data_IF_783613703862
#
_entry.id   IF_783613703862
#
_cell.length_a   1.000
_cell.length_b   1.000
_cell.length_c   1.000
_cell.angle_alpha   90.00
_cell.angle_beta   90.00
_cell.angle_gamma   90.00
#
_symmetry.space_group_name_H-M   'P 1'
#
loop_
_entity.id
_entity.type
_entity.pdbx_description
1 polymer ?
#
# COMPACT_ATOMS: atom_id res chain seq x y z
N UNK A 1 -2.49 2.84 3.02
CA UNK A 1 -1.49 1.89 2.67
C UNK A 1 -2.13 0.55 2.56
N UNK A 2 -1.62 0.06 4.08
CA UNK A 2 -2.26 -1.22 4.39
C UNK A 2 -3.19 -1.84 3.44
N UNK A 3 -4.47 -1.16 3.58
CA UNK A 3 -5.63 -1.20 3.02
C UNK A 3 -5.81 -1.60 1.35
N UNK A 4 -5.30 -0.74 0.73
CA UNK A 4 -4.65 -1.25 -0.64
C UNK A 4 -4.19 -2.48 -0.95
N UNK A 5 -2.93 -2.58 -0.29
CA UNK A 5 -1.60 -3.23 -0.67
C UNK A 5 -2.88 -5.02 -0.30
N UNK A 6 -3.74 -4.72 0.97
CA UNK A 6 -4.67 -6.33 0.62
C UNK A 6 -5.31 -6.24 0.24
N UNK A 7 -5.59 -5.67 -1.30
CA UNK A 7 -6.63 -6.07 -2.55
C UNK A 7 -5.25 -6.55 -3.20
N UNK A 8 -4.40 -6.68 -3.54
CA UNK A 8 -3.05 -7.33 -4.49
C UNK A 8 -3.27 -8.56 -4.57
N UNK A 9 -3.61 -9.66 -3.65
CA UNK A 9 -3.79 -10.89 -3.95
C UNK A 9 -5.17 -10.96 -5.02
N UNK A 10 -5.86 -10.25 -4.46
CA UNK A 10 -7.43 -10.45 -5.82
C UNK A 10 -7.17 -9.90 -6.96
N UNK A 11 -6.59 -8.51 -7.40
CA UNK A 11 -6.22 -8.22 -8.51
C UNK A 11 -5.12 -8.90 -9.12
N UNK A 12 -4.19 -9.85 -8.10
CA UNK A 12 -3.44 -11.14 -8.87
C UNK A 12 -4.33 -12.66 -9.33
N UNK A 13 -5.09 -12.75 -8.41
CA UNK A 13 -6.17 -14.00 -8.96
C UNK A 13 -6.79 -13.15 -10.24
N UNK A 14 -7.46 -12.62 -10.47
CA UNK A 14 -8.46 -12.09 -11.26
C UNK A 14 -7.93 -11.90 -12.57
N UNK A 15 -6.33 -11.50 -12.49
CA UNK A 15 -5.37 -11.10 -14.11
C UNK A 15 -4.99 -12.84 -14.11
N UNK A 16 -4.71 -13.62 -13.40
CA UNK A 16 -4.38 -14.83 -13.58
C UNK A 16 -5.04 -15.67 -14.12
N UNK A 17 -6.52 -15.83 -13.74
CA UNK A 17 -7.50 -16.81 -14.23
C UNK A 17 -8.74 -16.14 -15.21
N UNK A 18 -8.25 -15.07 -15.34
CA UNK A 18 -8.95 -14.54 -16.55
C UNK A 18 -8.22 -13.38 -17.46
N UNK A 19 -6.91 -14.10 -18.42
CA UNK A 19 -6.15 -13.31 -19.30
C UNK A 19 -6.70 -12.16 -20.11
N UNK A 20 -7.58 -12.51 -20.24
CA UNK A 20 -8.42 -11.48 -21.59
C UNK A 20 -8.88 -10.32 -21.09
N UNK A 21 -9.40 -9.95 -19.44
CA UNK A 21 -9.96 -9.40 -18.85
C UNK A 21 -8.79 -8.53 -18.37
N UNK A 22 -8.82 -6.96 -18.65
CA UNK A 22 -8.42 -5.82 -18.16
C UNK A 22 -8.38 -5.27 -17.14
N UNK A 23 -7.46 -4.72 -15.66
CA UNK A 23 -8.14 -4.52 -14.70
C UNK A 23 -7.57 -2.63 -14.67
N UNK A 24 -8.32 -1.96 -14.28
CA UNK A 24 -8.21 -0.69 -13.82
C UNK A 24 -7.99 -0.51 -12.78
N UNK A 25 -7.21 0.03 -11.88
CA UNK A 25 -7.31 0.35 -10.32
C UNK A 25 -7.30 2.03 -10.13
N UNK A 26 -8.59 1.96 -9.62
CA UNK A 26 -9.25 3.34 -8.91
C UNK A 26 -8.60 3.77 -7.76
N UNK A 27 -7.22 4.73 -7.65
CA UNK A 27 -6.21 4.82 -6.48
C UNK A 27 -5.86 6.55 -6.05
N UNK A 28 -5.69 7.16 -4.81
CA UNK A 28 -5.50 8.27 -4.73
C UNK A 28 -4.08 8.60 -5.66
N UNK A 29 -3.34 9.70 -5.88
CA UNK A 29 -2.47 9.60 -6.22
C UNK A 29 -1.54 9.29 -5.56
N UNK A 30 -1.09 9.57 -4.36
CA UNK A 30 -0.13 9.45 -3.23
C UNK A 30 -0.03 7.97 -3.15
N UNK A 31 -0.33 7.34 -3.66
CA UNK A 31 -0.51 5.66 -4.03
C UNK A 31 -0.04 4.94 -5.16
N UNK A 32 0.40 6.06 -6.24
CA UNK A 32 0.57 5.47 -7.20
C UNK A 32 1.98 4.35 -7.55
N UNK A 33 2.87 5.08 -7.16
CA UNK A 33 4.42 4.45 -6.87
C UNK A 33 4.13 2.92 -6.38
N UNK A 34 3.37 2.73 -5.40
CA UNK A 34 2.87 1.17 -4.90
C UNK A 34 2.82 0.10 -6.06
N UNK A 35 1.65 0.47 -7.13
CA UNK A 35 1.43 -0.37 -7.91
C UNK A 35 2.08 -0.02 -9.48
N UNK A 36 2.95 1.31 -9.42
CA UNK A 36 3.79 1.29 -10.71
C UNK A 36 4.29 0.05 -11.10
N UNK A 37 4.47 -0.66 -12.41
CA UNK A 37 4.88 -1.81 -12.69
C UNK A 37 4.68 -3.00 -12.26
N UNK A 38 3.13 -3.05 -11.46
CA UNK A 38 2.67 -3.84 -11.47
C UNK A 38 1.55 -4.73 -12.86
N UNK A 39 2.31 -6.01 -12.85
CA UNK A 39 1.77 -6.70 -14.11
C UNK A 39 0.08 -6.70 -14.77
N UNK A 40 -0.18 -6.94 -13.62
CA UNK A 40 -1.74 -6.96 -13.29
C UNK A 40 -2.96 -6.38 -13.49
N UNK A 41 -1.74 -4.89 -13.64
CA UNK A 41 -2.56 -3.46 -13.50
C UNK A 41 -2.65 -2.91 -15.22
N UNK A 42 -3.46 -2.76 -16.16
CA UNK A 42 -3.46 -1.83 -17.31
C UNK A 42 -3.51 -0.82 -17.33
N UNK A 43 -4.01 0.07 -16.40
CA UNK A 43 -3.83 1.52 -15.92
C UNK A 43 -4.88 1.90 -14.52
N UNK A 44 -3.54 2.52 -13.86
CA UNK A 44 -3.66 3.04 -12.55
C UNK A 44 -4.47 5.24 -12.78
N UNK A 45 -5.41 4.67 -12.16
CA UNK A 45 -6.90 5.86 -12.41
C UNK A 45 -6.72 6.97 -11.02
N UNK A 46 -5.96 7.55 -11.19
CA UNK A 46 -6.24 8.75 -10.05
C UNK A 46 -7.74 9.38 -9.93
N UNK A 47 -7.98 9.78 -8.25
CA UNK A 47 -9.45 10.26 -8.04
C UNK A 47 -8.84 10.93 -6.43
N UNK A 48 -9.54 12.32 -6.41
CA UNK A 48 -8.84 13.28 -5.23
C UNK A 48 -10.07 13.03 -3.72
N UNK A 49 -9.79 13.63 -3.00
CA UNK A 49 -10.46 13.40 -1.92
C UNK A 49 -11.22 14.81 -1.89
N UNK A 50 -10.99 16.25 -2.33
CA UNK A 50 -11.32 17.42 -2.53
C UNK A 50 -12.15 17.47 -3.74
N UNK A 51 -13.60 17.75 -3.63
CA UNK A 51 -15.03 17.35 -4.32
C UNK A 51 -14.18 18.02 -5.83
N UNK A 52 -14.19 19.45 -5.55
CA UNK A 52 -13.47 20.44 -6.95
C UNK A 52 -13.17 19.53 -8.01
N UNK A 53 -11.57 18.85 -7.64
CA UNK A 53 -10.86 17.71 -7.89
C UNK A 53 -11.00 16.65 -8.61
N UNK A 54 -12.32 16.41 -8.01
CA UNK A 54 -12.68 14.87 -7.59
C UNK A 54 -13.87 15.43 -9.25
N UNK A 55 -14.96 16.03 -8.82
CA UNK A 55 -15.28 16.73 -10.26
C UNK A 55 -14.42 16.91 -11.70
N UNK A 56 -13.56 17.44 -11.37
CA UNK A 56 -12.96 17.42 -12.74
C UNK A 56 -12.16 16.25 -13.15
N UNK A 57 -11.45 15.61 -12.01
CA UNK A 57 -11.22 13.93 -12.83
C UNK A 57 -12.56 12.87 -13.30
N UNK A 58 -13.74 13.20 -13.20
CA UNK A 58 -14.91 12.38 -13.44
C UNK A 58 -15.17 12.38 -15.21
N UNK A 59 -14.92 13.27 -15.86
CA UNK A 59 -15.24 12.74 -17.35
C UNK A 59 -14.00 11.80 -17.97
N UNK A 60 -12.77 11.75 -17.44
CA UNK A 60 -11.65 10.88 -17.66
C UNK A 60 -12.35 9.63 -17.49
N UNK A 61 -12.79 9.36 -16.23
CA UNK A 61 -13.15 7.85 -15.87
C UNK A 61 -15.17 7.58 -16.31
N UNK A 62 -15.89 8.62 -17.06
CA UNK A 62 -17.03 8.06 -17.73
C UNK A 62 -16.65 8.14 -19.34
N UNK A 63 -15.25 7.92 -19.74
CA UNK A 63 -14.96 7.84 -20.91
C UNK A 63 -15.17 5.48 -21.21
N UNK A 64 -15.15 5.72 -19.62
CA UNK A 64 -15.11 3.44 -20.01
C UNK A 64 -16.27 3.23 -19.50
N UNK A 65 -16.65 2.31 -19.98
CA UNK A 65 -17.53 1.44 -19.41
C UNK A 65 -16.69 -0.17 -18.70
N UNK A 66 -17.56 -0.43 -17.33
CA UNK A 66 -16.88 -1.55 -17.03
C UNK A 66 -17.33 -2.81 -16.50
N UNK A 67 -17.91 -3.90 -17.21
CA UNK A 67 -18.78 -4.89 -16.74
C UNK A 67 -18.31 -4.99 -15.42
N UNK A 68 -17.84 -4.85 -14.42
CA UNK A 68 -17.55 -5.52 -13.18
C UNK A 68 -16.74 -4.22 -12.42
N UNK A 69 -16.71 -3.80 -11.36
CA UNK A 69 -16.40 -2.41 -10.05
C UNK A 69 -16.89 -3.42 -9.04
N UNK A 70 -15.12 -3.74 -8.29
CA UNK A 70 -14.95 -4.16 -7.09
C UNK A 70 -14.49 -3.03 -5.93
N UNK A 71 -14.96 -3.04 -4.60
CA UNK A 71 -14.89 -2.05 -3.75
C UNK A 71 -14.08 -2.74 -2.60
N UNK A 72 -12.64 -2.29 -3.14
CA UNK A 72 -11.80 -3.06 -1.78
C UNK A 72 -11.55 -2.01 -0.63
N UNK A 73 -12.16 -1.05 -0.67
CA UNK A 73 -12.19 -0.33 0.28
C UNK A 73 -13.47 1.66 0.25
N UNK A 74 -14.11 0.82 0.71
CA UNK A 74 -15.54 1.88 0.89
C UNK A 74 -14.96 2.93 1.59
N UNK A 75 -15.41 4.11 1.03
CA UNK A 75 -14.98 5.85 2.00
C UNK A 75 -15.89 6.89 1.24
N UNK A 76 -16.09 7.78 1.30
CA UNK A 76 -17.18 8.91 1.12
C UNK A 76 -16.47 9.53 -0.41
N UNK A 77 -15.23 8.93 -0.75
CA UNK A 77 -14.90 9.72 -1.88
C UNK A 77 -15.09 8.54 -3.34
N UNK A 78 -15.26 7.38 -2.46
CA UNK A 78 -15.75 6.38 -3.57
C UNK A 78 -17.19 6.33 -3.72
N UNK A 79 -18.05 6.53 -2.34
CA UNK A 79 -19.40 6.49 -2.73
C UNK A 79 -20.36 8.33 -3.56
N UNK A 80 -19.26 8.64 -3.28
CA UNK A 80 -19.21 9.99 -4.57
C UNK A 80 -18.92 9.92 -5.95
N UNK A 81 -18.43 9.34 -6.29
CA UNK A 81 -17.96 8.87 -7.71
C UNK A 81 -18.69 7.90 -7.82
N UNK A 82 -18.94 6.54 -7.29
CA UNK A 82 -19.50 5.64 -7.74
C UNK A 82 -21.17 5.50 -8.25
N UNK A 83 -22.35 6.20 -8.03
CA UNK A 83 -23.31 6.47 -8.94
C UNK A 83 -23.03 7.21 -10.78
N UNK A 84 -21.74 7.59 -11.12
CA UNK A 84 -21.12 8.18 -12.01
C UNK A 84 -20.83 7.01 -13.14
N UNK A 85 -20.22 6.40 -12.41
CA UNK A 85 -19.67 5.18 -12.91
C UNK A 85 -20.14 4.59 -13.91
N UNK A 86 -20.02 4.03 -15.28
CA UNK A 86 -21.17 3.19 -16.10
C UNK A 86 -19.85 1.95 -15.86
N UNK A 87 -21.35 1.27 -15.13
CA UNK A 87 -20.55 -0.17 -14.95
C UNK A 87 -22.07 -1.42 -14.62
N UNK A 88 -22.14 -2.65 -15.00
CA UNK A 88 -23.37 -3.87 -14.96
C UNK A 88 -23.18 -4.19 -13.24
N UNK A 89 -21.83 -4.14 -12.80
CA UNK A 89 -21.99 -4.96 -11.44
C UNK A 89 -21.01 -4.21 -10.35
N UNK A 90 -21.91 -4.00 -8.99
CA UNK A 90 -20.60 -3.28 -8.16
C UNK A 90 -20.49 -4.49 -7.15
N UNK A 91 -19.60 -4.95 -6.58
CA UNK A 91 -19.51 -5.79 -5.30
C UNK A 91 -18.57 -5.21 -4.37
N UNK A 92 -18.98 -4.89 -3.26
CA UNK A 92 -18.37 -4.58 -2.06
C UNK A 92 -18.19 -5.64 -0.56
N UNK A 93 -17.52 -5.63 0.14
CA UNK A 93 -17.58 -6.31 1.18
C UNK A 93 -17.60 -5.36 2.56
N UNK A 94 -18.09 -3.80 2.18
CA UNK A 94 -17.81 -3.02 3.13
C UNK A 94 -19.53 -2.78 3.44
N UNK A 95 -20.14 -2.29 4.21
CA UNK A 95 -21.62 -1.93 4.58
C UNK A 95 -22.11 -0.83 3.48
N UNK A 96 -23.27 -0.96 2.76
CA UNK A 96 -24.18 0.31 2.05
C UNK A 96 -23.95 1.20 2.76
N UNK A 97 -24.21 1.85 3.99
CA UNK A 97 -23.89 2.94 5.15
C UNK A 97 -23.38 4.17 4.00
N UNK A 98 -21.92 3.79 3.56
CA UNK A 98 -20.91 4.35 3.20
C UNK A 98 -20.88 4.68 1.71
N UNK A 99 -22.09 3.39 1.27
CA UNK A 99 -21.93 3.46 -0.48
C UNK A 99 -23.33 3.54 -0.80
N UNK A 100 -24.17 4.56 -1.31
CA UNK A 100 -25.38 4.44 -1.94
C UNK A 100 -25.74 3.96 -2.99
N UNK A 101 -27.18 3.32 -2.89
CA UNK A 101 -27.53 2.82 -4.50
C UNK A 101 -26.85 1.65 -4.17
N UNK A 102 -26.19 0.82 -3.12
CA UNK A 102 -25.91 -0.61 -3.02
C UNK A 102 -27.25 -1.36 -2.09
N UNK A 103 -27.37 -2.62 -2.74
CA UNK A 103 -28.49 -3.57 -2.38
C UNK A 103 -27.61 -4.78 -1.60
N UNK A 104 -28.17 -5.50 -0.24
CA UNK A 104 -27.51 -5.86 0.25
C UNK A 104 -26.84 -7.41 -0.55
N UNK A 105 -27.45 -7.57 -1.44
CA UNK A 105 -26.89 -8.59 -2.32
C UNK A 105 -25.65 -8.54 -3.63
N UNK A 106 -25.60 -6.70 -3.74
CA UNK A 106 -24.01 -6.66 -3.88
C UNK A 106 -23.39 -6.71 -3.14
N UNK A 107 -23.14 -6.96 -1.94
CA UNK A 107 -22.30 -7.27 -0.73
C UNK A 107 -21.53 -8.26 -0.30
N UNK A 108 -20.76 -8.87 -0.67
CA UNK A 108 -20.27 -9.65 0.34
C UNK A 108 -20.31 -10.16 1.68
N UNK A 109 -21.41 -10.70 2.43
CA UNK A 109 -21.71 -11.04 3.51
C UNK A 109 -20.41 -11.98 4.23
N UNK A 110 -20.09 -11.56 5.27
CA UNK A 110 -19.24 -12.33 5.81
C UNK A 110 -18.89 -12.69 7.42
N UNK A 111 -19.65 -13.31 7.99
CA UNK A 111 -20.43 -13.71 9.06
C UNK A 111 -19.57 -14.02 10.34
N UNK A 112 -18.09 -13.94 10.08
CA UNK A 112 -16.83 -14.64 11.13
C UNK A 112 -15.98 -13.92 10.46
N UNK A 113 -15.36 -13.32 11.68
CA UNK A 113 -14.06 -12.55 11.95
C UNK A 113 -13.06 -12.60 11.38
N UNK A 114 -12.78 -12.60 9.95
CA UNK A 114 -11.80 -12.99 8.56
C UNK A 114 -10.89 -12.16 8.87
N UNK A 115 -9.32 -12.32 8.68
CA UNK A 115 -8.30 -10.91 8.15
C UNK A 115 -8.93 -10.30 6.85
N UNK A 116 -8.76 -8.69 6.61
CA UNK A 116 -8.69 -7.91 5.49
C UNK A 116 -9.02 -8.13 4.44
N UNK A 117 -7.90 -9.48 3.85
CA UNK A 117 -7.05 -10.03 2.64
C UNK A 117 -8.01 -10.93 2.14
N UNK A 118 -8.58 -11.76 3.27
CA UNK A 118 -9.34 -12.53 3.02
C UNK A 118 -10.99 -12.27 2.75
N UNK A 119 -11.40 -11.00 3.41
CA UNK A 119 -12.45 -10.14 2.73
C UNK A 119 -12.78 -9.63 1.23
N UNK A 120 -11.30 -9.56 0.83
CA UNK A 120 -11.18 -8.75 -0.47
C UNK A 120 -11.16 -10.24 -1.08
N UNK A 121 -10.69 -10.84 -0.79
CA UNK A 121 -10.64 -12.66 -1.79
C UNK A 121 -12.04 -12.54 -2.21
N UNK A 122 -13.31 -12.64 -0.88
CA UNK A 122 -14.22 -13.03 -1.27
C UNK A 122 -15.30 -12.68 -2.05
N UNK A 123 -14.95 -11.39 -2.39
CA UNK A 123 -15.58 -10.79 -3.86
C UNK A 123 -15.21 -11.31 -5.16
N UNK A 124 -14.40 -12.12 -5.17
CA UNK A 124 -13.71 -13.47 -6.35
C UNK A 124 -14.84 -14.39 -6.55
N UNK A 125 -15.90 -14.44 -5.56
CA UNK A 125 -16.76 -15.44 -5.92
C UNK A 125 -17.62 -15.48 -7.14
N UNK A 126 -18.24 -13.93 -7.09
CA UNK A 126 -18.83 -13.39 -8.01
C UNK A 126 -18.67 -13.34 -9.57
N UNK A 127 -16.98 -13.43 -9.47
CA UNK A 127 -16.21 -13.50 -10.78
C UNK A 127 -16.11 -14.96 -10.93
N UNK A 128 -16.62 -15.72 -10.45
CA UNK A 128 -16.21 -17.65 -10.30
C UNK A 128 -14.46 -17.97 -10.26
N UNK A 129 -13.77 -16.59 -9.48
CA UNK A 129 -12.55 -16.54 -10.08
C UNK A 129 -11.83 -17.41 -8.24
N UNK A 130 -10.90 -18.58 -8.75
CA UNK A 130 -10.46 -18.77 -7.50
C UNK A 130 -9.42 -18.03 -7.04
N UNK A 131 -8.86 -17.97 -5.39
CA UNK A 131 -8.47 -17.13 -4.57
C UNK A 131 -6.49 -18.03 -5.16
N UNK A 132 -5.69 -16.77 -5.27
CA UNK A 132 -4.45 -17.01 -6.02
C UNK A 132 -3.30 -16.86 -4.40
N UNK A 133 -3.82 -17.71 -3.30
CA UNK A 133 -3.12 -17.19 -1.81
C UNK A 133 -3.01 -15.95 -1.18
N UNK A 134 -2.15 -15.62 -0.30
CA UNK A 134 -2.63 -14.16 0.37
C UNK A 134 -1.55 -13.47 0.20
N UNK A 135 -0.60 -13.49 -0.01
CA UNK A 135 0.87 -12.61 -0.81
C UNK A 135 0.59 -11.49 -0.99
N UNK A 136 0.49 -10.43 -0.42
CA UNK A 136 0.51 -8.91 -0.99
C UNK A 136 1.72 -8.54 -1.71
N UNK A 137 1.62 -8.06 -3.32
CA UNK A 137 2.71 -7.17 -3.96
C UNK A 137 2.91 -6.10 -4.05
N UNK A 138 4.43 -5.70 -4.34
CA UNK A 138 4.55 -4.46 -4.49
C UNK A 138 5.96 -4.96 -5.72
N UNK A 139 5.96 -4.16 -6.70
CA UNK A 139 6.62 -4.36 -7.62
C UNK A 139 7.58 -3.35 -8.02
N UNK A 140 8.85 -4.11 -8.17
CA UNK A 140 10.05 -3.02 -8.13
C UNK A 140 10.86 -3.39 -9.23
N UNK A 141 10.61 -2.41 -9.92
CA UNK A 141 11.55 -2.12 -11.14
C UNK A 141 13.49 -2.00 -11.30
N UNK A 142 13.80 -2.19 -12.27
CA UNK A 142 15.55 -2.20 -12.37
C UNK A 142 15.64 -1.26 -11.81
N UNK A 143 15.26 -0.51 -12.41
CA UNK A 143 15.90 0.85 -11.83
C UNK A 143 15.29 1.23 -10.28
N UNK A 144 14.69 1.02 -9.69
CA UNK A 144 14.24 0.85 -8.24
C UNK A 144 14.84 0.17 -7.48
N UNK A 145 16.10 -0.98 -8.00
CA UNK A 145 16.96 -2.33 -7.39
C UNK A 145 18.13 -1.37 -7.37
N UNK A 146 18.49 -0.98 -8.81
CA UNK A 146 19.78 -0.27 -9.00
C UNK A 146 19.75 1.31 -7.92
N UNK A 147 18.65 2.07 -7.89
CA UNK A 147 18.86 3.27 -7.02
C UNK A 147 19.04 2.65 -5.77
N UNK A 148 18.01 1.72 -5.25
CA UNK A 148 18.46 0.81 -3.75
C UNK A 148 20.37 0.53 -3.26
N UNK A 149 20.60 -0.52 -4.18
CA UNK A 149 21.82 -0.90 -4.69
C UNK A 149 22.95 0.07 -4.50
N UNK A 150 22.88 1.59 -5.18
CA UNK A 150 23.39 2.86 -5.45
C UNK A 150 23.02 3.58 -4.36
N UNK A 151 22.52 3.84 -3.22
CA UNK A 151 21.86 4.52 -2.04
C UNK A 151 22.90 3.31 -0.67
N UNK A 152 22.66 2.54 -0.63
CA UNK A 152 23.24 1.32 -0.02
C UNK A 152 25.09 1.59 -0.09
N UNK A 153 25.10 1.76 -1.19
CA UNK A 153 26.48 1.76 -1.17
C UNK A 153 27.46 3.23 -1.08
N UNK A 154 26.71 4.17 -1.45
CA UNK A 154 26.60 5.61 -0.43
C UNK A 154 26.72 5.83 0.76
N UNK A 155 25.78 4.67 1.30
CA UNK A 155 25.91 4.98 3.19
C UNK A 155 27.00 3.64 3.71
N UNK A 156 27.82 3.08 2.80
CA UNK A 156 28.78 1.72 3.15
C UNK A 156 27.97 1.17 3.88
N UNK A 157 26.62 0.91 3.49
CA UNK A 157 26.22 -0.74 3.90
C UNK A 157 25.68 -1.39 2.52
N UNK A 158 26.05 -2.99 3.01
CA UNK A 158 25.35 -3.70 1.53
C UNK A 158 24.12 -4.41 2.06
N UNK A 159 23.91 -5.39 1.62
CA UNK A 159 21.91 -5.99 1.40
C UNK A 159 22.67 -7.16 2.36
N UNK A 160 20.91 -7.11 3.12
CA UNK A 160 21.11 -8.32 4.15
C UNK A 160 22.31 -7.76 5.28
N UNK A 161 22.79 -6.72 5.38
CA UNK A 161 24.07 -6.19 6.57
C UNK A 161 23.24 -5.00 7.40
N UNK A 162 21.83 -4.75 7.02
CA UNK A 162 21.06 -3.55 7.78
C UNK A 162 19.90 -4.28 8.51
N UNK A 163 19.56 -3.75 9.89
CA UNK A 163 17.74 -3.44 10.10
C UNK A 163 17.25 -2.35 9.95
N UNK A 164 15.92 -1.83 8.60
CA UNK A 164 15.58 -1.15 9.02
C UNK A 164 14.12 -1.39 9.95
N UNK A 165 14.31 -0.19 10.31
CA UNK A 165 13.49 0.03 11.81
C UNK A 165 12.29 1.46 11.20
N UNK A 166 11.29 0.62 11.27
CA UNK A 166 9.84 1.63 10.87
C UNK A 166 9.63 2.60 12.23
N UNK A 167 9.94 4.04 12.34
CA UNK A 167 9.26 5.03 13.24
C UNK A 167 8.20 5.50 13.17
N UNK A 168 7.44 5.37 12.20
CA UNK A 168 6.12 5.72 12.24
C UNK A 168 5.07 5.10 12.49
N UNK A 169 3.63 5.20 13.00
CA UNK A 169 2.52 4.77 13.09
C UNK A 169 1.07 5.73 12.94
N UNK A 170 -0.32 5.65 12.43
CA UNK A 170 -0.58 6.60 12.29
C UNK A 170 -1.26 7.23 13.36
N UNK A 171 -1.19 6.82 14.82
CA UNK A 171 -1.48 7.64 16.02
C UNK A 171 -0.36 7.33 17.09
N UNK A 172 -0.60 8.50 17.91
CA UNK A 172 0.81 7.95 19.04
C UNK A 172 0.71 6.74 19.51
N UNK A 173 -0.31 6.13 20.09
CA UNK A 173 -0.32 4.65 20.87
C UNK A 173 0.01 3.57 20.22
N UNK A 174 -0.16 4.19 18.38
CA UNK A 174 0.25 2.77 18.03
C UNK A 174 2.11 2.77 17.40
N UNK A 175 2.64 3.64 17.95
CA UNK A 175 4.24 4.23 17.94
C UNK A 175 4.78 3.98 19.14
N UNK A 176 5.65 2.68 18.85
CA UNK A 176 6.84 2.54 19.87
C UNK A 176 7.32 3.36 20.91
N UNK A 177 7.76 3.55 21.73
CA UNK A 177 8.63 4.80 22.39
C UNK A 177 9.68 5.05 22.00
N UNK A 178 10.35 6.53 21.89
CA UNK A 178 11.49 6.69 21.81
C UNK A 178 12.58 6.22 22.32
N UNK A 179 12.61 6.50 23.36
CA UNK A 179 13.85 5.68 24.62
C UNK A 179 14.08 4.09 24.21
N UNK A 180 12.91 3.02 23.81
CA UNK A 180 12.85 2.18 23.89
C UNK A 180 14.16 1.53 22.20
N UNK A 181 13.10 2.57 21.72
CA UNK A 181 13.84 2.60 19.59
C UNK A 181 15.54 2.72 20.50
N UNK A 182 15.84 3.69 20.83
CA UNK A 182 16.99 4.45 21.23
C UNK A 182 18.11 2.52 22.19
N UNK A 183 16.98 2.00 23.12
CA UNK A 183 17.71 0.96 23.46
C UNK A 183 18.14 -0.16 22.67
N UNK A 184 16.80 -0.31 21.76
CA UNK A 184 17.06 -1.26 20.92
C UNK A 184 18.69 -1.50 20.21
N UNK A 185 18.68 0.06 19.02
CA UNK A 185 19.14 0.41 18.29
C UNK A 185 21.00 0.36 19.32
N UNK A 186 21.01 1.00 20.56
CA UNK A 186 22.46 0.61 21.16
C UNK A 186 22.71 -1.12 21.28
N UNK A 187 21.73 -1.70 21.63
CA UNK A 187 21.70 -3.31 21.80
C UNK A 187 22.45 -3.86 19.90
N UNK A 188 21.61 -3.37 19.35
CA UNK A 188 21.92 -4.18 17.71
C UNK A 188 23.36 -3.63 17.75
N UNK A 189 23.88 -2.68 17.50
CA UNK A 189 24.86 -2.10 17.45
C UNK A 189 26.22 -2.35 18.13
N UNK A 190 25.78 -2.39 19.78
CA UNK A 190 26.76 -3.20 20.42
C UNK A 190 27.04 -4.57 20.25
N UNK A 191 25.95 -5.27 19.83
CA UNK A 191 26.00 -6.90 19.90
C UNK A 191 26.46 -7.36 17.98
N UNK A 192 26.54 -6.73 17.78
CA UNK A 192 26.29 -7.00 15.70
C UNK A 192 27.23 -6.09 14.68
N UNK A 193 27.79 -6.64 14.14
CA UNK A 193 28.39 -5.76 12.67
C UNK A 193 26.90 -5.18 12.14
N UNK A 194 25.62 -5.14 12.06
CA UNK A 194 24.48 -4.63 10.98
C UNK A 194 24.90 -3.26 11.54
N UNK A 195 24.23 -2.46 10.70
CA UNK A 195 23.63 -1.21 10.56
C UNK A 195 22.25 -0.77 10.75
N UNK A 196 21.60 0.05 11.08
CA UNK A 196 20.41 0.45 11.20
C UNK A 196 20.31 1.79 10.28
N UNK A 197 18.67 1.29 9.54
CA UNK A 197 18.43 2.62 9.00
C UNK A 197 17.03 2.44 9.20
N UNK A 198 16.67 3.68 9.89
CA UNK A 198 15.77 5.10 10.50
C UNK A 198 14.55 5.19 9.63
N UNK A 199 13.47 4.72 9.17
CA UNK A 199 12.95 5.15 8.15
C UNK A 199 11.47 5.41 9.17
N UNK A 200 10.41 5.39 7.96
CA UNK A 200 9.49 6.03 8.07
C UNK A 200 8.78 7.01 7.31
N UNK A 201 7.69 7.29 7.16
CA UNK A 201 6.61 8.66 6.73
C UNK A 201 7.17 10.00 6.67
N UNK A 202 7.38 11.30 6.39
CA UNK A 202 7.96 12.02 6.71
C UNK A 202 7.34 12.49 8.30
N UNK A 203 6.09 12.43 8.40
CA UNK A 203 6.08 12.94 9.88
C UNK A 203 6.52 12.01 11.26
N UNK A 204 7.41 10.83 10.81
CA UNK A 204 8.67 10.06 11.58
C UNK A 204 9.51 11.01 12.01
N UNK A 205 10.03 12.21 11.08
CA UNK A 205 11.21 12.46 11.41
C UNK A 205 11.64 13.05 12.65
N UNK A 206 10.57 13.83 13.23
CA UNK A 206 11.10 14.40 14.33
C UNK A 206 11.53 13.53 15.76
N UNK A 207 11.35 12.13 15.45
CA UNK A 207 10.92 10.84 15.85
C UNK A 207 12.41 10.19 15.92
N UNK A 208 12.69 10.02 14.69
CA UNK A 208 13.96 9.87 14.29
C UNK A 208 14.86 11.03 14.69
N UNK A 209 15.21 11.96 14.71
CA UNK A 209 16.07 12.88 15.37
C UNK A 209 16.33 12.89 16.69
N UNK A 210 15.34 12.85 17.31
CA UNK A 210 15.53 12.31 18.99
C UNK A 210 16.28 11.28 19.19
N UNK A 211 16.04 10.06 18.52
CA UNK A 211 17.00 8.37 18.22
C UNK A 211 18.37 9.20 17.63
N UNK A 212 18.54 9.96 16.69
CA UNK A 212 20.01 10.30 16.35
C UNK A 212 20.98 11.01 17.13
N UNK A 213 20.21 12.14 18.17
CA UNK A 213 21.16 12.05 19.19
C UNK A 213 21.03 11.76 19.81
N UNK A 214 20.99 10.67 20.68
CA UNK A 214 21.15 9.42 21.68
C UNK A 214 22.27 8.29 21.33
N UNK A 215 22.60 7.93 20.11
CA UNK A 215 23.20 7.06 19.41
C UNK A 215 24.61 7.54 18.31
N UNK A 216 25.82 7.04 18.59
CA UNK A 216 26.71 6.56 17.35
C UNK A 216 25.63 6.75 16.03
N UNK A 217 26.15 7.61 15.21
CA UNK A 217 25.71 7.74 13.90
C UNK A 217 26.73 7.24 12.60
N UNK A 218 27.84 6.53 13.29
CA UNK A 218 28.72 5.59 12.18
C UNK A 218 28.01 4.63 11.58
N UNK A 219 26.94 3.96 11.97
CA UNK A 219 26.36 2.88 11.39
C UNK A 219 24.78 2.96 11.47
N UNK A 220 24.42 4.29 11.59
CA UNK A 220 23.23 4.76 11.55
C UNK A 220 22.59 5.44 10.28
N UNK A 221 21.94 5.28 9.13
CA UNK A 221 21.22 6.07 8.09
C UNK A 221 19.76 6.37 8.49
N UNK A 222 19.24 7.36 8.42
CA UNK A 222 17.90 8.18 7.75
C UNK A 222 17.45 7.70 6.68
N UNK A 223 16.20 7.16 6.44
CA UNK A 223 15.77 7.10 5.45
C UNK A 223 14.27 8.17 5.08
N UNK A 224 13.38 8.88 6.09
CA UNK A 224 12.26 9.60 6.31
C UNK A 224 12.15 10.22 5.34
N UNK A 225 12.80 10.48 4.47
CA UNK A 225 13.08 11.72 3.18
C UNK A 225 12.83 11.16 2.01
N UNK A 226 13.12 10.01 1.44
CA UNK A 226 13.01 8.86 0.61
C UNK A 226 11.46 8.35 0.17
N UNK A 227 11.57 8.51 -1.08
CA UNK A 227 9.89 8.15 -1.89
C UNK A 227 9.59 6.74 -1.29
N UNK A 228 8.13 6.46 -1.46
CA UNK A 228 8.01 5.45 -0.79
C UNK A 228 7.85 3.84 -2.10
N UNK A 229 8.00 4.26 -2.79
CA UNK A 229 8.56 3.09 -3.97
C UNK A 229 10.67 3.02 -3.20
N UNK A 230 11.19 4.15 -3.17
CA UNK A 230 12.94 3.25 -2.24
C UNK A 230 12.59 3.29 -1.55
N UNK A 231 11.93 3.43 -0.33
CA UNK A 231 11.74 2.59 0.78
C UNK A 231 11.37 0.98 0.76
N UNK A 232 10.76 1.06 -0.04
CA UNK A 232 9.85 -0.60 0.01
C UNK A 232 11.47 -1.23 -0.92
N UNK A 233 11.78 -0.73 -1.84
CA UNK A 233 13.01 -1.22 -2.74
C UNK A 233 14.32 -1.63 -1.10
N UNK A 234 14.47 -0.28 -0.58
CA UNK A 234 15.67 -0.78 0.40
C UNK A 234 14.75 -1.81 1.17
N UNK A 235 13.71 -1.95 1.93
CA UNK A 235 13.17 -3.04 2.95
C UNK A 235 13.70 -4.26 2.33
N UNK A 236 13.41 -4.52 0.70
CA UNK A 236 13.55 -5.50 0.00
C UNK A 236 14.99 -6.47 0.54
N UNK A 237 15.81 -5.12 0.79
CA UNK A 237 17.38 -5.62 0.51
C UNK A 237 17.63 -5.47 2.51
N UNK A 238 16.89 -5.43 3.01
CA UNK A 238 17.13 -5.44 4.46
C UNK A 238 17.54 -7.02 5.02
#
# INVERSE_FOLDING_TARGET
MGDLLWGTPAIRAISKALPEVSIDLLLQPRWNDLFSGNPYIRKLIPYYSRLDRQLLGLPKLLKFKYDHVLIFHANKNISRILPWLRTSFVWSHQNTNILPGLSENQIIQINKPVHGILRRIAMLEKLKVQADGTHMNIFLEDKDRSDAFLFLKNNRMAPKEFIYMNMGGSSFQKQWPVDKFVSLAKLILKNTSMSIMLGGGPEATGRVSLIEKEIDLKRVTRVTHLSLKKNCSLISQA
#
